data_IF_442218019112
#
_entry.id   IF_442218019112
#
_cell.length_a   1.000
_cell.length_b   1.000
_cell.length_c   1.000
_cell.angle_alpha   90.00
_cell.angle_beta   90.00
_cell.angle_gamma   90.00
#
_symmetry.space_group_name_H-M   'P 1'
#
loop_
_entity.id
_entity.type
_entity.pdbx_description
1 polymer ?
#
# COMPACT_ATOMS: atom_id res chain seq x y z
N UNK A 1 31.55 -13.19 -16.81
CA UNK A 1 31.41 -12.52 -15.63
C UNK A 1 30.26 -11.32 -16.02
N UNK A 2 30.03 -10.97 -16.79
CA UNK A 2 28.88 -10.10 -17.05
C UNK A 2 27.49 -10.97 -16.12
N UNK A 3 26.81 -11.71 -17.28
CA UNK A 3 25.76 -12.78 -16.93
C UNK A 3 25.46 -12.93 -15.51
N UNK A 4 26.56 -13.54 -14.74
CA UNK A 4 26.53 -13.63 -13.15
C UNK A 4 25.85 -12.69 -12.42
N UNK A 5 26.66 -11.75 -12.45
CA UNK A 5 26.11 -10.38 -11.67
C UNK A 5 24.62 -10.24 -12.12
N UNK A 6 23.98 -10.02 -13.73
CA UNK A 6 23.19 -9.76 -13.82
C UNK A 6 21.69 -10.60 -13.44
N UNK A 7 22.02 -12.13 -13.20
CA UNK A 7 21.57 -13.02 -12.68
C UNK A 7 21.35 -12.70 -11.28
N UNK A 8 22.46 -12.49 -10.71
CA UNK A 8 22.65 -12.14 -8.89
C UNK A 8 21.37 -10.64 -8.80
N UNK A 9 21.83 -10.09 -9.45
CA UNK A 9 20.78 -8.39 -9.61
C UNK A 9 19.49 -8.63 -9.80
N UNK A 10 19.06 -9.47 -10.43
CA UNK A 10 17.64 -9.72 -10.57
C UNK A 10 17.20 -10.66 -9.98
N UNK A 11 17.63 -11.89 -8.83
CA UNK A 11 17.42 -12.74 -8.02
C UNK A 11 17.41 -11.88 -7.00
N UNK A 12 18.30 -10.99 -6.21
CA UNK A 12 18.14 -9.86 -5.13
C UNK A 12 16.81 -9.03 -5.25
N UNK A 13 16.74 -8.43 -6.84
CA UNK A 13 15.15 -7.43 -6.71
C UNK A 13 14.15 -8.36 -6.58
N UNK A 14 13.87 -9.53 -6.81
CA UNK A 14 12.96 -10.44 -7.45
C UNK A 14 12.58 -11.07 -5.65
N UNK A 15 13.50 -11.24 -4.96
CA UNK A 15 13.74 -11.38 -3.19
C UNK A 15 13.17 -11.12 -2.53
N UNK A 16 13.28 -9.50 -2.95
CA UNK A 16 12.90 -8.19 -2.26
C UNK A 16 11.49 -7.73 -2.73
N UNK A 17 11.04 -7.88 -4.10
CA UNK A 17 9.52 -7.63 -4.46
C UNK A 17 8.94 -9.00 -3.38
N UNK A 18 9.42 -10.27 -3.66
CA UNK A 18 8.19 -11.00 -3.11
C UNK A 18 8.51 -10.82 -1.27
N UNK A 19 9.05 -10.60 -0.83
CA UNK A 19 9.51 -9.83 0.58
C UNK A 19 8.17 -9.05 0.71
N UNK A 20 8.54 -7.84 0.15
CA UNK A 20 7.63 -6.50 0.25
C UNK A 20 5.91 -6.92 -0.02
N UNK A 21 5.88 -7.74 -0.78
CA UNK A 21 4.89 -7.94 -1.16
C UNK A 21 3.75 -9.93 -0.43
N UNK A 22 4.70 -10.01 0.22
CA UNK A 22 4.13 -11.27 1.35
C UNK A 22 4.02 -10.12 2.53
N UNK A 23 4.74 -9.48 2.88
CA UNK A 23 4.38 -8.52 4.13
C UNK A 23 2.63 -7.70 3.85
N UNK A 24 2.61 -7.14 2.20
CA UNK A 24 1.52 -6.38 2.09
C UNK A 24 0.29 -6.82 2.12
N UNK A 25 0.73 -8.45 1.55
CA UNK A 25 -0.19 -9.40 1.76
C UNK A 25 -0.92 -9.97 2.92
N UNK A 26 -0.24 -10.20 3.77
CA UNK A 26 -0.30 -10.77 4.88
C UNK A 26 -0.85 -9.18 5.93
N UNK A 27 -0.76 -8.02 5.97
CA UNK A 27 -1.48 -6.99 6.38
C UNK A 27 -3.00 -6.59 5.60
N UNK A 28 -2.59 -6.47 4.33
CA UNK A 28 -3.79 -6.35 3.78
C UNK A 28 -5.21 -7.23 3.59
N UNK A 29 -4.94 -8.39 3.54
CA UNK A 29 -5.40 -9.41 3.98
C UNK A 29 -6.42 -9.60 5.49
N UNK A 30 -6.25 -9.34 6.58
CA UNK A 30 -6.89 -9.03 8.16
C UNK A 30 -7.92 -7.75 7.67
N UNK A 31 -6.88 -6.79 6.89
CA UNK A 31 -7.48 -5.61 7.30
C UNK A 31 -8.63 -5.56 6.25
N UNK A 32 -8.42 -6.15 5.26
CA UNK A 32 -10.04 -6.49 4.22
C UNK A 32 -11.05 -7.40 4.65
N UNK A 33 -10.56 -8.45 4.90
CA UNK A 33 -12.05 -9.12 6.39
C UNK A 33 -12.61 -8.46 7.24
N UNK A 34 -11.45 -7.18 8.23
CA UNK A 34 -12.28 -6.28 8.82
C UNK A 34 -13.25 -5.34 8.19
N UNK A 35 -13.10 -4.75 7.02
CA UNK A 35 -13.58 -3.86 5.73
C UNK A 35 -14.73 -4.41 5.24
N UNK A 36 -14.79 -5.81 5.45
CA UNK A 36 -15.92 -6.17 4.22
C UNK A 36 -17.05 -7.21 5.86
N UNK A 37 -16.24 -7.20 6.70
CA UNK A 37 -17.34 -7.44 8.39
C UNK A 37 -18.25 -6.36 8.48
N UNK A 38 -17.73 -4.94 8.60
CA UNK A 38 -17.82 -3.51 8.33
C UNK A 38 -18.89 -2.93 7.27
N UNK A 39 -18.57 -3.95 5.97
CA UNK A 39 -19.60 -3.31 5.16
C UNK A 39 -20.85 -4.39 5.26
N UNK A 40 -20.69 -5.78 5.84
CA UNK A 40 -21.82 -6.70 6.22
C UNK A 40 -22.72 -5.99 7.35
N UNK A 41 -22.17 -4.98 7.96
CA UNK A 41 -23.36 -4.79 8.87
C UNK A 41 -24.63 -3.95 8.81
N UNK A 42 -25.48 -4.66 9.57
CA UNK A 42 -26.63 -4.46 9.59
C UNK A 42 -26.88 -2.60 9.94
N UNK A 43 -25.58 -2.38 10.63
CA UNK A 43 -25.99 -0.35 10.83
C UNK A 43 -25.38 0.11 9.75
N UNK A 44 -26.64 1.52 9.28
CA UNK A 44 -26.59 1.82 7.80
C UNK A 44 -25.13 3.10 7.96
N UNK A 45 -25.05 3.53 9.11
CA UNK A 45 -23.99 4.18 9.01
C UNK A 45 -22.65 3.68 9.05
N UNK A 46 -22.60 2.81 9.59
CA UNK A 46 -20.97 1.83 9.36
C UNK A 46 -21.24 1.42 7.80
N UNK A 47 -22.19 0.95 7.74
CA UNK A 47 -22.22 0.58 6.41
C UNK A 47 -21.97 1.28 5.06
N UNK A 48 -22.17 2.75 5.55
CA UNK A 48 -22.04 3.64 4.47
C UNK A 48 -20.83 4.27 4.61
N UNK A 49 -20.18 4.66 6.05
CA UNK A 49 -18.48 4.94 5.85
C UNK A 49 -17.63 3.87 5.21
N UNK A 50 -17.65 2.75 5.49
CA UNK A 50 -17.50 1.42 4.65
C UNK A 50 -17.50 1.73 3.07
N UNK A 51 -18.51 2.01 2.80
CA UNK A 51 -19.27 1.98 1.47
C UNK A 51 -18.38 3.22 0.72
N UNK A 52 -17.94 4.19 1.17
CA UNK A 52 -16.99 5.30 0.91
C UNK A 52 -15.87 5.27 1.35
N UNK A 53 -15.30 4.87 1.46
CA UNK A 53 -13.50 4.04 2.18
C UNK A 53 -13.62 3.14 0.77
N UNK A 54 -14.48 2.04 0.82
CA UNK A 54 -14.00 1.05 -0.05
C UNK A 54 -13.99 1.61 -1.84
N UNK A 55 -14.67 2.76 -1.75
CA UNK A 55 -15.02 3.88 -2.90
C UNK A 55 -14.06 4.05 -3.68
N UNK A 56 -13.25 5.19 -2.37
CA UNK A 56 -12.28 5.48 -2.66
C UNK A 56 -10.64 5.27 -2.92
N UNK A 57 -10.63 4.06 -2.34
CA UNK A 57 -9.36 2.99 -1.91
C UNK A 57 -9.45 2.71 -3.87
N UNK A 58 -10.36 2.33 -3.72
CA UNK A 58 -11.07 1.61 -5.45
C UNK A 58 -10.85 2.47 -6.80
N UNK A 59 -10.97 3.74 -6.40
CA UNK A 59 -11.30 5.01 -6.97
C UNK A 59 -10.23 5.58 -7.51
N UNK A 60 -9.06 5.52 -6.46
CA UNK A 60 -7.78 6.31 -6.41
C UNK A 60 -6.78 5.19 -7.56
N UNK A 61 -6.04 5.55 -7.90
CA UNK A 61 -4.74 5.20 -8.56
C UNK A 61 -3.62 5.04 -7.36
N UNK A 62 -3.36 4.02 -7.72
CA UNK A 62 -2.47 3.61 -6.53
C UNK A 62 -0.64 4.37 -6.11
N UNK A 63 -0.74 4.87 -7.61
CA UNK A 63 0.65 5.97 -7.82
C UNK A 63 0.36 7.09 -6.63
N UNK A 64 -0.68 7.43 -6.73
CA UNK A 64 -1.30 8.74 -6.16
C UNK A 64 -0.89 8.82 -4.77
N UNK A 65 -1.62 7.60 -4.40
CA UNK A 65 -1.32 7.38 -2.84
C UNK A 65 0.36 7.18 -2.58
N UNK A 66 1.07 6.27 -3.28
CA UNK A 66 2.13 6.56 -2.81
C UNK A 66 2.72 7.67 -2.50
N UNK A 67 2.67 8.52 -3.82
CA UNK A 67 2.43 10.14 -4.03
C UNK A 67 2.84 11.27 -2.50
N UNK A 68 1.51 10.71 -2.35
CA UNK A 68 0.97 11.49 -1.29
C UNK A 68 1.50 11.49 0.40
N UNK A 69 1.63 9.64 0.16
CA UNK A 69 2.23 9.29 1.52
C UNK A 69 3.70 9.97 1.47
N UNK A 70 4.60 9.45 0.32
CA UNK A 70 5.98 9.66 0.45
C UNK A 70 6.48 11.34 0.50
N UNK A 71 5.72 12.55 -0.36
CA UNK A 71 5.74 13.92 -0.63
C UNK A 71 4.50 14.77 0.55
N UNK A 72 3.52 14.27 1.02
CA UNK A 72 2.58 14.76 1.81
C UNK A 72 3.23 15.12 2.94
N UNK A 73 3.69 14.81 4.06
CA UNK A 73 4.95 14.69 4.86
C UNK A 73 5.43 16.34 4.44
N UNK A 74 6.24 16.13 3.52
CA UNK A 74 7.08 16.93 3.22
C UNK A 74 6.24 18.49 3.16
N UNK A 75 5.41 18.11 2.10
CA UNK A 75 4.56 19.90 2.01
C UNK A 75 3.77 20.50 2.94
N UNK A 76 3.24 19.22 3.98
CA UNK A 76 2.41 19.91 4.87
C UNK A 76 3.15 20.16 6.17
N UNK A 77 4.52 19.33 6.55
CA UNK A 77 4.93 19.58 7.92
C UNK A 77 6.77 20.31 7.40
N UNK A 78 6.90 21.05 6.48
CA UNK A 78 8.10 21.41 6.37
C UNK A 78 9.18 20.53 7.19
N UNK A 79 9.18 18.95 7.06
CA UNK A 79 10.47 18.26 6.98
C UNK A 79 10.83 18.00 6.08
N UNK A 80 12.60 18.07 6.56
CA UNK A 80 13.66 18.29 4.96
C UNK A 80 13.76 16.56 4.70
N UNK A 81 13.63 16.28 3.92
CA UNK A 81 13.64 14.77 3.76
C UNK A 81 15.22 14.43 4.20
N UNK A 82 15.75 13.36 4.65
CA UNK A 82 16.66 12.59 5.06
C UNK A 82 17.62 12.84 3.65
N UNK A 83 18.85 13.36 3.40
CA UNK A 83 19.51 13.23 1.93
C UNK A 83 20.23 11.81 2.03
N UNK A 84 19.62 11.28 1.12
CA UNK A 84 19.88 9.69 0.60
C UNK A 84 21.21 9.45 0.79
#
# INVERSE_FOLDING_TARGET
MEWSVMILKLTEGLMESVKIFTLTLLFSLPLGLFVAFGRMSKNWLIRNFMRIYISIMRGTPLILQLMVIYFGPFYIFNITLPKG
#
